data_IF_994121534226
#
_entry.id   IF_994121534226
#
_cell.length_a   1.000
_cell.length_b   1.000
_cell.length_c   1.000
_cell.angle_alpha   90.00
_cell.angle_beta   90.00
_cell.angle_gamma   90.00
#
_symmetry.space_group_name_H-M   'P 1'
#
loop_
_entity.id
_entity.type
_entity.pdbx_description
1 polymer ?
#
# COMPACT_ATOMS: atom_id res chain seq x y z
N UNK A 1 29.36 48.80 -29.68
CA UNK A 1 29.60 48.85 -28.56
C UNK A 1 30.50 47.14 -28.15
N UNK A 2 31.65 47.88 -27.25
CA UNK A 2 32.43 46.67 -26.79
C UNK A 2 32.13 46.19 -25.68
N UNK A 3 31.45 45.14 -25.08
CA UNK A 3 31.03 44.11 -23.93
C UNK A 3 32.71 44.06 -23.13
N UNK A 4 32.82 44.45 -21.94
CA UNK A 4 33.93 44.34 -21.50
C UNK A 4 33.84 42.67 -20.73
N UNK A 5 35.09 41.96 -20.77
CA UNK A 5 35.09 40.62 -20.24
C UNK A 5 34.81 40.66 -19.07
N UNK A 6 35.41 41.21 -18.44
CA UNK A 6 35.09 41.57 -17.07
C UNK A 6 33.39 41.49 -16.53
N UNK A 7 32.69 42.31 -17.06
CA UNK A 7 31.11 42.05 -17.14
C UNK A 7 30.43 40.61 -17.51
N UNK A 8 30.88 40.16 -18.41
CA UNK A 8 30.38 38.68 -18.73
C UNK A 8 30.53 37.46 -17.83
N UNK A 9 31.94 37.72 -17.23
CA UNK A 9 32.07 37.02 -16.26
C UNK A 9 30.96 37.06 -15.00
N UNK A 10 31.16 38.28 -14.42
CA UNK A 10 30.01 38.71 -13.38
C UNK A 10 28.35 37.86 -14.04
N UNK A 11 28.55 37.92 -14.80
CA UNK A 11 27.00 37.79 -15.13
C UNK A 11 26.80 36.18 -15.41
N UNK A 12 28.19 35.66 -15.94
CA UNK A 12 28.26 34.28 -15.81
C UNK A 12 28.12 33.34 -14.36
N UNK A 13 28.69 33.98 -13.55
CA UNK A 13 28.44 33.43 -12.07
C UNK A 13 27.15 33.73 -11.63
N UNK A 14 26.38 34.70 -11.80
CA UNK A 14 24.91 34.61 -11.04
C UNK A 14 24.06 34.05 -11.85
N UNK A 15 24.20 33.35 -13.28
CA UNK A 15 23.41 33.03 -13.47
C UNK A 15 23.48 31.30 -13.01
N UNK A 16 24.12 30.56 -12.39
CA UNK A 16 24.32 29.49 -11.73
C UNK A 16 23.96 29.43 -10.56
N UNK A 17 24.08 30.26 -9.61
CA UNK A 17 23.21 30.26 -8.23
C UNK A 17 21.18 30.29 -8.17
N UNK A 18 21.06 30.75 -9.58
CA UNK A 18 19.50 30.31 -9.72
C UNK A 18 19.04 29.00 -9.62
N UNK A 19 19.70 28.28 -9.33
CA UNK A 19 19.37 26.35 -9.98
C UNK A 19 19.62 26.04 -8.91
N UNK A 20 19.73 26.76 -7.13
CA UNK A 20 19.93 26.04 -6.33
C UNK A 20 19.14 26.31 -4.92
N UNK A 21 17.96 26.87 -5.08
CA UNK A 21 16.93 27.50 -4.33
C UNK A 21 15.55 26.04 -4.91
N UNK A 22 15.66 25.06 -5.06
CA UNK A 22 14.48 24.56 -5.49
C UNK A 22 14.68 23.14 -4.18
N UNK A 23 15.07 23.49 -3.00
CA UNK A 23 15.62 22.12 -2.25
C UNK A 23 14.81 22.27 -0.97
N UNK A 24 13.72 22.30 -1.13
CA UNK A 24 12.18 22.06 -0.41
C UNK A 24 11.44 21.64 -0.94
N UNK A 25 11.01 20.50 -1.55
CA UNK A 25 10.04 19.58 -2.16
C UNK A 25 9.28 19.28 -0.77
N UNK A 26 8.93 19.70 0.03
CA UNK A 26 7.99 19.19 0.88
C UNK A 26 7.35 18.05 0.50
N UNK A 27 7.31 17.21 0.82
CA UNK A 27 6.09 16.35 0.75
C UNK A 27 4.43 16.43 0.45
N UNK A 28 4.30 17.17 -0.60
CA UNK A 28 2.79 17.40 -0.68
C UNK A 28 2.65 16.86 -2.14
N UNK A 29 2.53 15.98 -2.11
CA UNK A 29 1.42 15.18 -3.17
C UNK A 29 0.17 15.41 -2.48
N UNK A 30 -0.73 16.41 -3.02
CA UNK A 30 -2.56 16.07 -2.25
C UNK A 30 -2.52 14.47 -3.11
N UNK A 31 -3.05 14.14 -1.54
CA UNK A 31 -2.98 12.75 -1.34
C UNK A 31 -4.76 12.45 -1.94
N UNK A 32 -5.01 13.20 -2.90
CA UNK A 32 -6.43 13.52 -3.47
C UNK A 32 -6.36 12.56 -4.40
N UNK A 33 -5.36 12.73 -5.59
CA UNK A 33 -4.96 12.19 -7.12
C UNK A 33 -4.91 10.96 -7.13
N UNK A 34 -4.26 9.57 -6.13
CA UNK A 34 -4.03 8.48 -7.01
C UNK A 34 -4.20 7.08 -6.28
N UNK A 35 -4.57 7.56 -4.62
CA UNK A 35 -4.68 6.20 -4.29
C UNK A 35 -6.37 5.70 -3.88
N UNK A 36 -7.07 5.21 -4.53
CA UNK A 36 -8.51 4.89 -4.93
C UNK A 36 -8.54 3.56 -3.37
N UNK A 37 -7.53 3.40 -3.15
CA UNK A 37 -7.34 2.60 -1.73
C UNK A 37 -7.51 3.48 -0.74
N UNK A 38 -7.92 3.06 0.86
CA UNK A 38 -7.98 3.92 1.74
C UNK A 38 -7.22 2.94 2.49
N UNK A 39 -6.19 3.09 3.51
CA UNK A 39 -5.77 2.68 4.51
C UNK A 39 -6.96 2.42 5.80
N UNK A 40 -6.81 1.13 6.22
CA UNK A 40 -7.97 0.67 7.56
C UNK A 40 -7.22 1.29 8.76
N UNK A 41 -7.66 1.98 9.24
CA UNK A 41 -6.94 3.04 10.82
C UNK A 41 -6.77 1.58 11.98
N UNK A 42 -8.11 0.52 11.91
CA UNK A 42 -8.10 -0.39 13.05
C UNK A 42 -8.34 -2.01 12.47
N UNK A 43 -7.11 -1.96 12.36
CA UNK A 43 -6.62 -3.60 11.78
C UNK A 43 -7.76 -4.54 12.91
N UNK A 44 -7.12 -4.28 14.31
CA UNK A 44 -8.08 -4.70 14.96
C UNK A 44 -9.89 -5.07 15.30
N UNK A 45 -10.37 -4.52 14.01
CA UNK A 45 -11.82 -4.14 13.46
C UNK A 45 -11.92 -6.00 13.42
N UNK A 46 -13.15 -6.49 14.50
CA UNK A 46 -13.48 -7.91 13.98
C UNK A 46 -13.51 -8.47 12.73
N UNK A 47 -14.24 -7.04 11.54
CA UNK A 47 -14.50 -7.94 10.16
C UNK A 47 -12.72 -8.13 9.65
N UNK A 48 -11.87 -7.34 9.62
CA UNK A 48 -10.23 -7.19 9.17
C UNK A 48 -10.10 -8.24 10.24
N UNK A 49 -10.37 -8.68 11.22
CA UNK A 49 -9.50 -9.84 11.92
C UNK A 49 -10.06 -11.32 11.44
N UNK A 50 -11.42 -11.27 11.56
CA UNK A 50 -12.39 -12.28 10.30
C UNK A 50 -11.68 -12.48 8.98
N UNK A 51 -12.26 -11.86 8.68
CA UNK A 51 -10.93 -12.04 6.81
C UNK A 51 -9.69 -12.79 7.10
N UNK A 52 -9.01 -12.06 7.91
CA UNK A 52 -7.80 -12.62 7.99
C UNK A 52 -7.58 -14.23 8.65
N UNK A 53 -8.69 -14.46 9.05
CA UNK A 53 -8.78 -16.00 9.57
C UNK A 53 -8.72 -16.96 8.49
N UNK A 54 -10.34 -16.05 7.94
CA UNK A 54 -11.49 -16.72 6.93
C UNK A 54 -9.86 -17.20 5.87
N UNK A 55 -8.72 -15.98 5.54
CA UNK A 55 -7.80 -16.34 4.63
C UNK A 55 -6.83 -17.78 4.40
N UNK A 56 -6.65 -17.96 6.13
CA UNK A 56 -5.50 -18.89 6.41
C UNK A 56 -6.95 -20.23 6.20
N UNK A 57 -8.12 -20.27 6.37
CA UNK A 57 -8.84 -21.82 6.60
C UNK A 57 -8.89 -21.41 5.35
N UNK A 58 -9.18 -20.77 4.16
CA UNK A 58 -9.17 -20.88 2.65
C UNK A 58 -8.17 -21.45 2.21
N UNK A 59 -6.83 -20.71 2.30
CA UNK A 59 -5.43 -21.41 2.26
C UNK A 59 -4.92 -22.39 2.36
N UNK A 60 -5.27 -22.86 3.38
CA UNK A 60 -4.89 -24.13 4.15
C UNK A 60 -5.80 -25.42 3.04
N UNK A 61 -7.22 -24.85 2.98
CA UNK A 61 -8.15 -26.09 2.67
C UNK A 61 -7.73 -26.10 0.81
N UNK A 62 -7.14 -25.03 0.23
CA UNK A 62 -6.87 -24.72 -1.66
C UNK A 62 -5.26 -25.45 -1.85
N UNK A 63 -4.81 -25.47 -0.81
CA UNK A 63 -3.33 -25.46 -1.28
C UNK A 63 -2.50 -26.80 -0.52
N UNK A 64 -3.33 -27.15 0.74
CA UNK A 64 -3.48 -28.53 1.80
C UNK A 64 -1.75 -27.86 2.54
N UNK A 65 -1.97 -27.24 2.94
CA UNK A 65 -1.21 -26.47 3.84
C UNK A 65 -1.71 -26.22 5.51
N UNK A 66 -0.30 -26.32 6.23
CA UNK A 66 -1.21 -26.29 7.74
C UNK A 66 -0.81 -24.57 8.43
N UNK A 67 -0.86 -23.37 7.62
CA UNK A 67 -0.73 -22.32 8.14
C UNK A 67 -1.16 -21.11 9.80
N UNK A 68 -0.83 -21.10 10.55
CA UNK A 68 -1.91 -20.58 11.83
C UNK A 68 -1.71 -19.14 11.54
N UNK A 69 -2.75 -18.86 11.64
CA UNK A 69 -3.08 -16.98 11.92
C UNK A 69 -2.94 -16.62 13.12
N UNK A 70 -1.79 -15.49 12.89
CA UNK A 70 -0.98 -14.34 13.40
C UNK A 70 -1.82 -13.25 13.54
N UNK A 71 -1.93 -12.53 12.81
CA UNK A 71 -2.52 -10.84 12.64
C UNK A 71 -2.83 -10.09 11.21
N UNK A 72 -3.72 -9.54 10.99
CA UNK A 72 -3.56 -8.55 9.52
C UNK A 72 -2.51 -7.22 10.39
N UNK A 73 -1.10 -7.05 8.99
CA UNK A 73 -0.10 -6.07 10.03
C UNK A 73 -0.50 -4.67 9.22
N UNK A 74 -1.57 -5.01 8.43
CA UNK A 74 -1.55 -3.75 7.29
C UNK A 74 -3.10 -4.14 6.41
N UNK A 75 -3.76 -3.18 6.14
CA UNK A 75 -5.05 -3.60 5.84
C UNK A 75 -5.46 -2.08 4.80
N UNK A 76 -6.13 -1.89 3.37
CA UNK A 76 -6.76 -0.86 2.76
C UNK A 76 -7.97 -1.44 2.48
N UNK A 77 -8.47 -0.57 1.77
CA UNK A 77 -10.21 -0.48 1.61
C UNK A 77 -10.20 0.02 0.30
N UNK A 78 -11.23 -0.26 -0.85
CA UNK A 78 -11.31 -0.17 -2.11
C UNK A 78 -12.86 0.07 -2.06
N UNK A 79 -13.43 1.42 -2.28
CA UNK A 79 -15.08 0.79 -2.34
C UNK A 79 -15.45 1.45 -4.04
N UNK A 80 -16.02 0.06 -4.53
CA UNK A 80 -16.34 0.38 -5.66
C UNK A 80 -18.16 0.11 -5.88
N UNK A 81 -18.48 0.39 -7.03
CA UNK A 81 -19.74 0.27 -7.34
C UNK A 81 -20.78 -0.86 -6.68
N UNK A 82 -20.03 -1.92 -6.92
CA UNK A 82 -20.48 -3.62 -7.06
C UNK A 82 -20.01 -4.17 -5.32
N UNK A 83 -19.50 -3.12 -4.48
CA UNK A 83 -18.96 -3.49 -3.08
C UNK A 83 -17.86 -2.86 -2.75
N UNK A 84 -17.08 -3.72 -1.39
CA UNK A 84 -15.87 -3.00 -0.73
C UNK A 84 -14.81 -4.33 -1.13
N UNK A 85 -14.01 -3.73 -1.29
CA UNK A 85 -13.14 -4.54 -1.40
C UNK A 85 -11.57 -4.16 -0.53
N UNK A 86 -11.00 -5.26 0.11
CA UNK A 86 -10.29 -5.30 1.17
C UNK A 86 -8.84 -5.97 0.75
N UNK A 87 -7.67 -4.98 0.65
CA UNK A 87 -6.66 -5.43 0.41
C UNK A 87 -5.55 -5.69 1.90
N UNK A 88 -5.78 -6.93 2.22
CA UNK A 88 -4.67 -6.99 3.78
C UNK A 88 -3.96 -7.65 3.82
N UNK A 89 -2.52 -7.46 4.25
CA UNK A 89 -1.40 -8.08 4.18
C UNK A 89 -1.49 -8.65 5.78
N UNK A 90 -1.50 -10.08 5.77
CA UNK A 90 -1.49 -10.82 6.78
C UNK A 90 -0.41 -11.64 7.23
N UNK A 91 -0.48 -11.61 8.24
CA UNK A 91 0.92 -12.62 9.00
C UNK A 91 0.31 -13.93 9.36
N UNK A 92 1.02 -15.33 9.45
CA UNK A 92 0.81 -16.44 9.43
C UNK A 92 1.68 -17.44 9.36
N UNK A 93 1.86 -18.16 10.75
CA UNK A 93 2.81 -19.23 11.21
C UNK A 93 2.75 -19.93 9.95
N UNK A 94 4.06 -20.94 9.29
CA UNK A 94 4.11 -22.10 8.51
C UNK A 94 5.16 -22.55 9.16
N UNK A 95 5.28 -23.79 10.28
CA UNK A 95 5.99 -24.64 10.81
C UNK A 95 6.74 -24.19 11.76
N UNK A 96 6.33 -22.85 12.32
CA UNK A 96 6.85 -21.87 13.34
C UNK A 96 7.54 -20.71 12.54
N UNK A 97 7.80 -20.27 11.46
CA UNK A 97 8.35 -19.78 10.84
C UNK A 97 7.14 -18.70 10.28
N UNK A 98 7.05 -17.44 10.65
CA UNK A 98 6.09 -16.57 10.49
C UNK A 98 6.38 -15.78 8.87
N UNK A 99 5.71 -15.92 8.40
CA UNK A 99 5.31 -15.60 6.47
C UNK A 99 4.37 -14.22 6.66
N UNK A 100 4.43 -13.76 5.47
CA UNK A 100 3.38 -12.67 5.18
C UNK A 100 2.70 -12.85 3.85
N UNK A 101 1.49 -12.85 4.13
CA UNK A 101 0.69 -12.86 2.64
C UNK A 101 -0.11 -11.47 2.20
N UNK A 102 0.09 -10.99 0.85
CA UNK A 102 -1.01 -10.31 0.39
C UNK A 102 -2.38 -10.93 0.02
N UNK A 103 -3.58 -10.50 0.54
CA UNK A 103 -4.87 -10.64 0.34
C UNK A 103 -5.98 -9.77 0.09
N UNK A 104 -6.62 -10.18 -1.25
CA UNK A 104 -7.58 -9.36 -1.71
C UNK A 104 -9.18 -9.96 -1.39
N UNK A 105 -9.91 -9.56 -0.77
CA UNK A 105 -11.23 -10.03 -0.27
C UNK A 105 -12.07 -9.00 -1.06
N UNK A 106 -12.92 -9.64 -2.10
CA UNK A 106 -14.37 -8.57 -2.10
C UNK A 106 -15.54 -9.19 -1.35
N UNK A 107 -16.17 -7.73 -0.69
CA UNK A 107 -17.54 -8.05 -0.23
C UNK A 107 -18.81 -7.67 -0.97
N UNK A 108 -19.11 -8.15 -1.10
CA UNK A 108 -20.93 -8.01 -1.81
C UNK A 108 -21.69 -7.33 -0.64
N UNK A 109 -22.46 -5.87 -1.00
CA UNK A 109 -22.90 -5.08 -0.33
C UNK A 109 -24.29 -5.79 0.55
N UNK A 110 -25.25 -6.44 -0.25
CA UNK A 110 -26.54 -6.59 -0.33
C UNK A 110 -26.83 -8.05 0.54
N UNK A 111 -25.69 -9.03 -0.01
CA UNK A 111 -25.91 -10.33 0.12
C UNK A 111 -24.82 -10.81 1.24
N UNK A 112 -24.33 -9.74 1.50
CA UNK A 112 -22.95 -9.63 3.13
C UNK A 112 -22.31 -11.20 2.61
N UNK A 113 -22.08 -11.75 1.02
CA UNK A 113 -21.12 -12.67 0.87
C UNK A 113 -19.92 -12.13 0.19
N UNK A 114 -19.05 -12.35 0.40
CA UNK A 114 -17.70 -12.48 0.23
C UNK A 114 -16.67 -13.71 -0.24
N UNK A 115 -15.69 -12.97 -1.08
CA UNK A 115 -14.91 -14.16 -2.40
C UNK A 115 -13.29 -13.29 -1.83
N UNK A 116 -12.64 -14.35 -1.76
CA UNK A 116 -11.00 -14.02 -2.34
C UNK A 116 -10.76 -13.87 -3.86
N UNK A 117 -10.53 -12.47 -4.67
CA UNK A 117 -9.72 -12.37 -5.70
C UNK A 117 -8.45 -12.67 -6.19
N UNK A 118 -7.50 -12.81 -4.70
CA UNK A 118 -6.15 -12.37 -5.03
C UNK A 118 -5.90 -13.38 -3.68
N UNK A 119 -4.48 -13.87 -3.78
CA UNK A 119 -3.66 -14.49 -2.82
C UNK A 119 -2.23 -14.74 -3.08
N UNK A 120 -1.58 -14.30 -2.75
CA UNK A 120 -0.03 -14.14 -2.83
C UNK A 120 0.58 -13.97 -1.82
N UNK A 121 1.72 -15.19 -1.60
CA UNK A 121 2.84 -15.36 -0.55
C UNK A 121 4.23 -13.88 -0.81
N UNK A 122 4.79 -13.41 0.19
CA UNK A 122 5.38 -12.37 0.37
C UNK A 122 6.82 -13.04 0.62
N UNK A 123 7.38 -12.99 -0.32
CA UNK A 123 9.07 -12.86 0.00
C UNK A 123 9.34 -12.11 1.01
N UNK A 124 10.42 -13.27 2.43
CA UNK A 124 11.07 -12.41 3.47
C UNK A 124 12.00 -11.49 3.34
#
# INVERSE_FOLDING_TARGET
MALKLDSLLITLLTLTTLIIHSAQCSDIIPETLTNWWKPIKHLKDPKVAEIGKLFVTTYNAMKNRNLEYESVIQGETQVVVAGVKYRLTTSAKEEGVSRNFVVIYFQHPVTRTGKFTYLRHLPS
#
